data_IF_570843025452
#
_entry.id   IF_570843025452
#
_cell.length_a   1.000
_cell.length_b   1.000
_cell.length_c   1.000
_cell.angle_alpha   90.00
_cell.angle_beta   90.00
_cell.angle_gamma   90.00
#
_symmetry.space_group_name_H-M   'P 1'
#
loop_
_entity.id
_entity.type
_entity.pdbx_description
1 polymer ?
#
# COMPACT_ATOMS: atom_id res chain seq x y z
N UNK A 1 -2.07 68.05 -70.03
CA UNK A 1 -1.26 69.09 -69.03
C UNK A 1 -0.88 68.20 -67.71
N UNK A 2 -0.05 67.37 -67.38
CA UNK A 2 -0.24 66.59 -66.39
C UNK A 2 0.60 67.63 -64.87
N UNK A 3 0.18 66.99 -63.85
CA UNK A 3 0.55 67.49 -62.54
C UNK A 3 -0.40 68.62 -61.73
N UNK A 4 -0.05 68.64 -60.64
CA UNK A 4 -0.56 67.85 -59.79
C UNK A 4 -1.17 68.27 -58.15
N UNK A 5 -2.10 67.13 -57.86
CA UNK A 5 -2.80 66.87 -57.09
C UNK A 5 -1.67 66.74 -55.92
N UNK A 6 -1.34 67.57 -54.94
CA UNK A 6 -0.43 67.75 -53.83
C UNK A 6 -1.69 67.08 -53.00
N UNK A 7 -1.58 65.52 -52.36
CA UNK A 7 -2.00 64.63 -51.42
C UNK A 7 -1.65 64.89 -50.27
N UNK A 8 -2.56 65.61 -49.41
CA UNK A 8 -2.63 66.28 -47.86
C UNK A 8 -3.05 65.49 -46.90
N UNK A 9 -2.11 64.38 -47.15
CA UNK A 9 -1.57 63.41 -46.41
C UNK A 9 -1.92 63.92 -44.83
N UNK A 10 -2.94 64.11 -43.79
CA UNK A 10 -2.96 64.19 -42.66
C UNK A 10 -2.48 63.04 -41.80
N UNK A 11 -1.53 63.28 -41.12
CA UNK A 11 -1.03 62.11 -40.38
C UNK A 11 -2.09 62.39 -38.93
N UNK A 12 -2.70 60.90 -39.14
CA UNK A 12 -3.24 60.77 -37.74
C UNK A 12 -2.28 60.75 -36.18
N UNK A 13 -2.92 61.71 -35.48
CA UNK A 13 -2.14 61.55 -34.14
C UNK A 13 -2.11 60.32 -33.92
N UNK A 14 -0.30 59.66 -33.52
CA UNK A 14 -0.13 58.84 -33.12
C UNK A 14 -0.05 58.84 -31.58
N UNK A 15 -0.84 58.57 -30.74
CA UNK A 15 -0.23 58.25 -29.23
C UNK A 15 0.33 57.84 -29.11
N UNK A 16 2.06 58.44 -29.19
CA UNK A 16 3.04 58.21 -28.33
C UNK A 16 2.76 57.40 -26.89
N UNK A 17 2.41 56.20 -26.56
CA UNK A 17 2.02 55.75 -24.95
C UNK A 17 3.18 56.10 -24.07
N UNK A 18 4.28 55.86 -24.72
CA UNK A 18 5.76 56.52 -23.46
C UNK A 18 5.66 57.66 -23.52
N UNK A 19 5.29 58.78 -24.13
CA UNK A 19 5.24 59.92 -24.13
C UNK A 19 4.04 60.62 -22.64
N UNK A 20 2.74 59.79 -22.76
CA UNK A 20 1.72 59.81 -22.12
C UNK A 20 2.03 59.03 -21.18
N UNK A 21 2.95 57.92 -20.58
CA UNK A 21 3.23 57.24 -19.58
C UNK A 21 4.24 58.41 -18.42
N UNK A 22 5.11 59.23 -19.49
CA UNK A 22 6.43 60.14 -18.65
C UNK A 22 5.17 61.06 -17.89
N UNK A 23 4.02 61.19 -18.86
CA UNK A 23 3.16 62.69 -18.31
C UNK A 23 3.06 62.50 -16.26
N UNK A 24 3.27 63.73 -15.99
CA UNK A 24 3.45 63.66 -14.26
C UNK A 24 2.03 63.55 -13.56
N UNK A 25 0.71 63.99 -14.62
CA UNK A 25 -0.60 63.80 -14.50
C UNK A 25 -0.83 62.49 -14.39
N UNK A 26 -0.45 61.71 -15.62
CA UNK A 26 -0.54 60.44 -15.93
C UNK A 26 0.24 59.54 -14.65
N UNK A 27 0.76 59.81 -14.50
CA UNK A 27 1.67 59.01 -13.20
C UNK A 27 1.31 59.68 -11.74
N UNK A 28 0.65 60.27 -11.82
CA UNK A 28 0.17 60.70 -10.19
C UNK A 28 -0.92 59.59 -10.37
N UNK A 29 -1.85 59.62 -11.42
CA UNK A 29 -3.22 58.97 -11.12
C UNK A 29 -2.82 57.33 -11.19
N UNK A 30 -1.54 57.35 -12.15
CA UNK A 30 -1.51 55.75 -11.81
C UNK A 30 -0.99 55.17 -11.04
N UNK A 31 0.06 55.59 -10.39
CA UNK A 31 0.48 55.37 -9.06
C UNK A 31 -0.31 54.74 -7.65
N UNK A 32 -1.29 55.63 -7.65
CA UNK A 32 -2.16 55.04 -6.64
C UNK A 32 -3.43 53.80 -7.24
N UNK A 33 -3.58 54.04 -8.35
CA UNK A 33 -4.35 52.87 -9.13
C UNK A 33 -3.61 51.48 -9.20
N UNK A 34 -2.29 51.68 -9.08
CA UNK A 34 -1.34 50.11 -9.44
C UNK A 34 -1.11 49.90 -7.90
N UNK A 35 -0.94 50.83 -6.96
CA UNK A 35 -0.78 50.71 -5.46
C UNK A 35 -2.16 49.93 -5.22
N UNK A 36 -3.10 50.52 -5.33
CA UNK A 36 -4.70 49.72 -4.86
C UNK A 36 -4.89 48.03 -5.42
N UNK A 37 -4.26 48.32 -6.57
CA UNK A 37 -4.32 46.60 -7.16
C UNK A 37 -3.51 45.51 -6.62
N UNK A 38 -2.25 45.83 -6.58
CA UNK A 38 -1.68 45.09 -5.87
C UNK A 38 -2.12 44.96 -4.27
N UNK A 39 -2.89 45.96 -3.48
CA UNK A 39 -3.26 45.55 -2.11
C UNK A 39 -4.25 44.43 -2.34
N UNK A 40 -5.51 44.94 -3.36
CA UNK A 40 -6.45 44.32 -4.00
C UNK A 40 -6.23 42.76 -3.70
N UNK A 41 -5.19 42.23 -4.35
CA UNK A 41 -4.55 41.19 -5.06
C UNK A 41 -3.72 40.38 -3.60
N UNK A 42 -3.14 41.52 -2.79
CA UNK A 42 -2.87 40.62 -1.94
C UNK A 42 -3.45 40.09 -0.92
N UNK A 43 -4.68 40.65 -0.80
CA UNK A 43 -5.93 40.91 0.22
C UNK A 43 -6.92 39.57 -0.34
N UNK A 44 -7.10 39.02 -1.74
CA UNK A 44 -7.63 38.40 -1.98
C UNK A 44 -6.47 36.66 -2.29
N UNK A 45 -5.14 36.89 -2.35
CA UNK A 45 -4.86 35.74 -1.79
C UNK A 45 -4.82 35.29 -0.21
N UNK A 46 -4.61 36.53 0.80
CA UNK A 46 -4.82 36.38 2.11
C UNK A 46 -6.00 35.62 2.42
N UNK A 47 -7.02 35.90 2.03
CA UNK A 47 -8.52 35.07 2.30
C UNK A 47 -8.03 34.02 1.32
N UNK A 48 -7.74 33.31 0.46
CA UNK A 48 -8.03 31.96 0.24
C UNK A 48 -6.81 31.07 0.67
N UNK A 49 -5.56 31.52 1.35
CA UNK A 49 -4.96 31.03 2.62
C UNK A 49 -5.48 30.52 3.80
N UNK A 50 -6.20 31.23 3.77
CA UNK A 50 -7.64 31.03 5.20
C UNK A 50 -8.10 29.59 4.78
N UNK A 51 -8.94 30.04 3.18
CA UNK A 51 -9.97 28.62 3.15
C UNK A 51 -9.06 27.11 2.63
N UNK A 52 -7.85 27.37 2.30
CA UNK A 52 -6.66 26.18 2.15
C UNK A 52 -6.44 26.00 3.33
N UNK A 53 -6.12 26.41 4.21
CA UNK A 53 -5.79 26.10 5.60
C UNK A 53 -7.52 25.47 6.15
N UNK A 54 -8.65 25.26 5.89
CA UNK A 54 -9.51 24.53 6.53
C UNK A 54 -9.61 23.67 5.66
N UNK A 55 -9.58 23.54 3.90
CA UNK A 55 -9.53 22.18 3.32
C UNK A 55 -8.57 21.53 3.25
N UNK A 56 -7.28 21.55 4.32
CA UNK A 56 -5.96 21.18 4.45
C UNK A 56 -6.72 20.53 5.86
N UNK A 57 -6.99 21.26 6.97
CA UNK A 57 -7.45 20.70 8.38
C UNK A 57 -8.80 19.33 7.98
N UNK A 58 -9.69 19.49 7.03
CA UNK A 58 -10.64 18.70 6.69
C UNK A 58 -10.04 17.59 6.01
N UNK A 59 -9.19 17.82 5.44
CA UNK A 59 -8.13 16.43 4.87
C UNK A 59 -7.79 15.70 5.56
N UNK A 60 -6.85 16.12 6.79
CA UNK A 60 -6.32 15.67 7.63
C UNK A 60 -7.01 14.83 8.55
N UNK A 61 -8.45 15.51 9.14
CA UNK A 61 -9.39 14.60 9.88
C UNK A 61 -10.48 13.63 9.04
N UNK A 62 -10.29 13.58 7.27
CA UNK A 62 -10.73 12.98 6.98
C UNK A 62 -9.60 11.12 7.06
N UNK A 63 -8.28 11.93 6.81
CA UNK A 63 -7.46 10.58 6.56
C UNK A 63 -7.24 10.29 7.87
N UNK A 64 -7.45 10.65 9.06
CA UNK A 64 -7.67 10.22 10.26
C UNK A 64 -8.56 9.10 10.66
N UNK A 65 -9.89 9.65 10.11
CA UNK A 65 -10.96 8.84 9.72
C UNK A 65 -10.84 7.57 8.77
N UNK A 66 -10.42 7.85 7.81
CA UNK A 66 -10.07 6.85 6.63
C UNK A 66 -9.04 5.76 7.69
N UNK A 67 -8.34 6.34 8.41
CA UNK A 67 -7.16 5.31 9.15
C UNK A 67 -8.22 4.37 10.36
N UNK A 68 -9.09 5.26 10.77
CA UNK A 68 -9.61 4.46 11.86
C UNK A 68 -10.28 3.49 11.25
N UNK A 69 -11.34 3.47 10.07
CA UNK A 69 -11.90 2.78 9.57
C UNK A 69 -11.17 1.58 9.02
N UNK A 70 -10.16 1.73 8.68
CA UNK A 70 -9.21 0.49 8.07
C UNK A 70 -8.76 0.10 9.28
N UNK A 71 -8.71 0.59 10.37
CA UNK A 71 -8.56 -0.28 11.94
C UNK A 71 -9.99 -1.44 12.14
N UNK A 72 -11.10 -0.67 11.86
CA UNK A 72 -12.07 -1.12 11.70
C UNK A 72 -12.16 -2.51 10.52
N UNK A 73 -11.89 -2.06 9.65
CA UNK A 73 -11.95 -3.28 8.99
C UNK A 73 -11.32 -4.32 8.71
N UNK A 74 -10.29 -3.92 9.69
CA UNK A 74 -9.16 -5.13 9.55
C UNK A 74 -9.68 -6.05 10.73
N UNK A 75 -9.73 -5.53 11.92
CA UNK A 75 -10.90 -6.49 13.19
C UNK A 75 -11.87 -6.87 12.47
N UNK A 76 -13.00 -6.55 11.65
CA UNK A 76 -13.60 -7.47 11.18
C UNK A 76 -13.54 -8.56 10.41
N UNK A 77 -12.60 -8.42 9.23
CA UNK A 77 -11.75 -9.39 8.68
C UNK A 77 -11.14 -10.33 9.82
N UNK A 78 -10.57 -10.17 10.76
CA UNK A 78 -9.84 -10.49 11.70
C UNK A 78 -11.19 -11.37 12.56
N UNK A 79 -12.35 -10.98 13.16
CA UNK A 79 -13.56 -11.27 13.33
C UNK A 79 -14.12 -12.65 12.48
N UNK A 80 -14.35 -11.94 11.15
CA UNK A 80 -14.95 -13.19 9.66
C UNK A 80 -13.64 -13.73 9.85
N UNK A 81 -12.61 -13.93 9.57
CA UNK A 81 -12.00 -15.30 9.63
C UNK A 81 -11.67 -15.91 10.77
N UNK A 82 -11.69 -15.43 11.95
CA UNK A 82 -12.13 -16.80 13.42
C UNK A 82 -13.24 -17.28 13.02
N UNK A 83 -14.43 -16.70 12.34
CA UNK A 83 -15.88 -17.37 12.40
C UNK A 83 -15.61 -18.43 11.10
N UNK A 84 -14.64 -18.45 10.22
CA UNK A 84 -14.96 -18.65 9.21
C UNK A 84 -13.80 -20.29 9.77
N UNK A 85 -12.54 -19.89 10.54
CA UNK A 85 -11.97 -20.89 11.75
C UNK A 85 -13.13 -21.98 12.14
N UNK A 86 -14.18 -21.13 12.61
CA UNK A 86 -15.22 -22.17 13.47
C UNK A 86 -16.10 -22.71 12.50
N UNK A 87 -16.41 -22.35 11.60
CA UNK A 87 -17.77 -22.96 10.44
C UNK A 87 -17.00 -23.20 9.05
N UNK A 88 -16.15 -23.13 8.73
CA UNK A 88 -15.61 -23.87 7.49
C UNK A 88 -14.71 -25.21 7.32
N UNK A 89 -15.07 -25.56 9.20
CA UNK A 89 -14.08 -27.11 9.27
C UNK A 89 -12.79 -27.04 9.35
N UNK A 90 -12.05 -26.08 9.43
CA UNK A 90 -10.87 -26.04 10.07
C UNK A 90 -11.21 -26.30 11.70
N UNK A 91 -10.91 -27.18 12.19
CA UNK A 91 -10.38 -28.01 13.65
C UNK A 91 -10.26 -26.59 14.50
N UNK A 92 -11.14 -26.05 15.13
CA UNK A 92 -10.56 -25.16 16.34
C UNK A 92 -9.80 -25.84 17.81
N UNK A 93 -9.22 -27.25 17.26
CA UNK A 93 -8.54 -28.07 18.37
C UNK A 93 -7.37 -27.66 17.64
N UNK A 94 -6.81 -27.32 16.53
CA UNK A 94 -5.47 -27.30 15.94
C UNK A 94 -4.91 -25.89 15.24
N UNK A 95 -6.08 -25.44 15.40
CA UNK A 95 -5.39 -23.64 14.88
C UNK A 95 -6.00 -22.74 16.15
N UNK A 96 -5.01 -21.73 16.63
CA UNK A 96 -6.03 -20.81 17.29
C UNK A 96 -6.17 -19.57 16.89
N UNK A 97 -6.79 -18.71 17.36
CA UNK A 97 -7.44 -17.41 17.07
C UNK A 97 -6.59 -16.66 16.53
N UNK A 98 -6.88 -15.26 15.52
CA UNK A 98 -6.07 -14.47 15.44
C UNK A 98 -5.01 -14.32 14.00
N UNK A 99 -4.58 -13.46 13.30
CA UNK A 99 -3.89 -13.76 12.23
C UNK A 99 -2.45 -12.93 12.39
N UNK A 100 -1.39 -13.49 12.01
CA UNK A 100 -1.36 -14.69 11.54
C UNK A 100 -2.00 -16.15 12.23
N UNK A 101 -2.26 -17.16 11.80
CA UNK A 101 -2.82 -18.46 12.45
C UNK A 101 -1.77 -19.36 13.02
N UNK A 102 -1.88 -19.33 14.46
CA UNK A 102 -1.15 -20.19 15.07
C UNK A 102 -1.51 -21.64 15.90
N UNK A 103 -0.22 -22.88 15.61
CA UNK A 103 -0.90 -24.05 15.51
C UNK A 103 -1.01 -23.92 17.18
N UNK A 104 -1.96 -24.73 17.80
CA UNK A 104 -2.33 -25.37 18.85
C UNK A 104 -1.52 -26.95 19.35
N UNK A 105 -1.89 -26.92 21.13
CA UNK A 105 -0.84 -28.12 21.02
C UNK A 105 -1.10 -29.41 19.96
N UNK A 106 -2.75 -29.63 20.07
CA UNK A 106 -2.77 -30.62 18.95
C UNK A 106 -2.28 -30.75 17.68
N UNK A 107 -2.06 -29.53 17.10
CA UNK A 107 -2.14 -29.13 15.86
C UNK A 107 -0.14 -29.55 15.30
N UNK A 108 0.33 -29.06 16.87
CA UNK A 108 2.04 -28.89 17.21
C UNK A 108 2.37 -30.54 17.51
N UNK A 109 1.00 -31.59 17.82
CA UNK A 109 1.84 -32.94 17.94
C UNK A 109 1.96 -33.51 17.14
N UNK A 110 0.45 -33.20 15.93
CA UNK A 110 0.78 -33.81 14.41
C UNK A 110 1.62 -33.54 13.56
N UNK A 111 2.36 -32.52 13.47
CA UNK A 111 3.44 -31.88 12.99
C UNK A 111 4.56 -32.49 13.85
N UNK A 112 4.47 -32.73 14.97
CA UNK A 112 6.36 -33.47 15.19
C UNK A 112 5.95 -34.80 15.00
N UNK A 113 4.71 -35.64 15.08
CA UNK A 113 4.21 -36.94 13.82
C UNK A 113 4.62 -37.42 12.83
N UNK A 114 4.19 -36.35 11.83
CA UNK A 114 4.58 -35.93 10.53
C UNK A 114 6.07 -36.23 10.05
N UNK A 115 6.85 -35.96 10.81
CA UNK A 115 8.52 -35.99 10.73
C UNK A 115 8.98 -34.81 9.85
N UNK A 116 7.80 -33.92 9.60
CA UNK A 116 8.20 -32.73 8.47
C UNK A 116 9.76 -31.79 9.08
N UNK A 117 9.61 -31.19 10.51
CA UNK A 117 10.50 -30.62 11.01
C UNK A 117 12.23 -31.05 10.40
N UNK A 118 11.87 -32.42 10.80
CA UNK A 118 13.43 -33.24 10.31
C UNK A 118 13.55 -32.51 8.59
N UNK A 119 12.28 -33.12 7.63
CA UNK A 119 12.44 -33.16 6.24
C UNK A 119 12.49 -31.42 5.88
N UNK A 120 12.46 -30.73 6.54
CA UNK A 120 12.73 -28.80 6.46
C UNK A 120 14.14 -28.68 7.61
N UNK A 121 14.85 -29.58 7.95
CA UNK A 121 16.12 -29.41 8.41
C UNK A 121 16.81 -29.82 7.17
N UNK A 122 16.85 -30.97 7.11
CA UNK A 122 17.51 -31.49 5.84
C UNK A 122 17.87 -30.69 5.12
N UNK A 123 16.77 -29.87 4.32
CA UNK A 123 16.26 -29.64 2.67
C UNK A 123 15.88 -27.79 2.97
N UNK A 124 16.21 -27.83 4.33
CA UNK A 124 16.14 -26.16 4.45
C UNK A 124 16.54 -25.14 3.17
N UNK A 125 17.90 -25.24 2.51
CA UNK A 125 17.96 -24.13 1.59
C UNK A 125 17.13 -23.86 0.30
N UNK A 126 16.66 -25.29 -0.11
CA UNK A 126 15.88 -25.16 -1.20
C UNK A 126 14.68 -24.72 -0.56
N UNK A 127 14.25 -24.63 0.49
CA UNK A 127 12.62 -23.98 0.99
C UNK A 127 13.37 -22.62 1.00
N UNK A 128 14.70 -22.12 1.45
CA UNK A 128 14.90 -20.80 1.47
C UNK A 128 14.93 -20.31 -0.34
N UNK A 129 15.35 -20.90 -1.25
CA UNK A 129 15.94 -20.99 -2.19
C UNK A 129 14.18 -20.75 -3.38
N UNK A 130 13.06 -21.67 -3.10
CA UNK A 130 11.58 -21.48 -3.07
C UNK A 130 11.14 -19.99 -2.60
N UNK A 131 11.21 -19.76 -2.14
CA UNK A 131 10.69 -18.70 -1.04
C UNK A 131 11.37 -17.16 -1.58
N UNK A 132 12.63 -17.34 -2.36
CA UNK A 132 13.46 -16.05 -3.00
C UNK A 132 12.93 -16.07 -4.07
N UNK A 133 12.49 -17.02 -5.31
CA UNK A 133 11.67 -16.89 -6.05
C UNK A 133 10.66 -16.52 -6.22
N UNK A 134 9.67 -16.22 -5.09
CA UNK A 134 8.71 -15.29 -4.90
C UNK A 134 9.09 -13.83 -4.38
N UNK A 135 8.22 -12.82 -5.11
CA UNK A 135 8.72 -11.59 -4.33
C UNK A 135 8.09 -11.64 -3.13
N UNK A 136 8.31 -11.83 -2.13
CA UNK A 136 7.85 -11.54 -0.44
C UNK A 136 7.98 -11.05 -0.09
N UNK A 137 7.35 -9.94 0.38
CA UNK A 137 7.36 -8.20 0.78
C UNK A 137 6.45 -8.30 2.30
N UNK A 138 5.60 -9.17 2.85
CA UNK A 138 4.84 -9.11 4.24
C UNK A 138 4.40 -10.32 4.66
N UNK A 139 4.76 -10.17 5.80
CA UNK A 139 4.32 -11.87 6.52
C UNK A 139 2.77 -12.39 6.14
N UNK A 140 2.20 -12.07 5.09
CA UNK A 140 0.72 -12.26 4.49
C UNK A 140 1.82 -12.73 3.24
N UNK A 141 2.69 -12.27 2.91
CA UNK A 141 2.83 -13.49 1.30
C UNK A 141 3.82 -14.54 1.43
N UNK A 142 4.57 -14.59 3.25
CA UNK A 142 4.90 -15.62 3.48
C UNK A 142 3.93 -16.82 3.78
N UNK A 143 3.00 -16.41 4.25
CA UNK A 143 2.06 -17.16 4.51
C UNK A 143 1.70 -18.24 3.54
N UNK A 144 0.74 -17.43 2.16
CA UNK A 144 0.91 -17.68 0.58
C UNK A 144 1.82 -18.68 0.09
N UNK A 145 3.30 -17.98 0.37
CA UNK A 145 3.97 -18.74 -0.30
C UNK A 145 4.34 -20.16 0.53
N UNK A 146 4.41 -20.16 1.50
CA UNK A 146 4.59 -21.23 1.94
C UNK A 146 3.35 -22.06 2.38
N UNK A 147 2.57 -22.39 1.50
CA UNK A 147 1.15 -23.03 0.94
C UNK A 147 1.26 -23.62 -0.27
N UNK A 148 2.07 -22.43 -1.22
CA UNK A 148 2.17 -22.95 -2.37
C UNK A 148 3.22 -23.30 -2.27
N UNK A 149 4.39 -24.02 -2.00
CA UNK A 149 5.99 -24.44 -1.74
C UNK A 149 5.37 -25.99 -1.25
N UNK A 150 4.26 -26.10 -0.42
CA UNK A 150 4.05 -27.18 0.23
C UNK A 150 2.85 -28.28 -1.09
N UNK A 151 2.41 -27.39 -1.91
CA UNK A 151 1.36 -27.98 -2.62
C UNK A 151 2.49 -28.41 -3.54
N UNK A 152 3.42 -27.72 -4.26
CA UNK A 152 4.23 -28.43 -4.78
C UNK A 152 5.25 -29.66 -4.31
N UNK A 153 5.73 -29.50 -3.03
CA UNK A 153 6.17 -31.11 -2.12
C UNK A 153 4.85 -32.21 -2.21
N UNK A 154 3.54 -31.51 -2.15
CA UNK A 154 2.62 -32.84 -2.39
C UNK A 154 2.44 -34.24 -3.38
N UNK A 155 3.04 -33.33 -4.38
CA UNK A 155 3.31 -34.03 -5.88
C UNK A 155 4.61 -34.71 -6.05
N UNK A 156 5.65 -34.61 -5.00
CA UNK A 156 6.74 -34.79 -5.18
C UNK A 156 7.57 -36.05 -4.29
N UNK A 157 8.24 -37.35 -5.18
CA UNK A 157 8.06 -38.01 -4.14
C UNK A 157 9.77 -37.96 -3.16
N UNK A 158 10.01 -36.72 -2.89
CA UNK A 158 11.23 -36.51 -2.14
C UNK A 158 10.64 -35.96 -0.92
N UNK A 159 9.28 -36.19 -0.79
CA UNK A 159 8.60 -35.50 0.17
C UNK A 159 8.45 -36.51 1.25
N UNK A 160 7.59 -36.45 2.69
CA UNK A 160 6.84 -37.75 3.06
C UNK A 160 5.48 -37.70 2.44
N UNK A 161 5.06 -39.15 2.68
CA UNK A 161 4.25 -39.73 2.15
C UNK A 161 2.58 -38.95 2.76
N UNK A 162 2.62 -37.50 2.87
CA UNK A 162 1.67 -36.66 3.51
C UNK A 162 0.17 -37.32 3.36
N UNK A 163 -0.20 -38.18 2.27
CA UNK A 163 -1.64 -38.60 2.53
C UNK A 163 -1.68 -39.93 3.89
N UNK A 164 -0.58 -40.54 4.13
CA UNK A 164 -0.76 -41.86 4.76
C UNK A 164 -0.63 -40.77 6.42
N UNK A 165 0.34 -40.44 6.65
CA UNK A 165 0.51 -39.55 8.07
C UNK A 165 -0.94 -38.79 7.78
N UNK A 166 -1.86 -38.37 7.08
CA UNK A 166 -3.25 -37.46 7.37
C UNK A 166 -3.73 -38.47 7.61
N UNK A 167 -4.04 -39.90 6.94
CA UNK A 167 -4.93 -41.02 7.09
C UNK A 167 -4.60 -41.65 8.50
N UNK A 168 -3.23 -41.75 8.80
CA UNK A 168 -3.47 -41.86 9.95
C UNK A 168 -4.00 -41.25 11.62
N UNK A 169 -4.02 -40.27 10.91
CA UNK A 169 -3.93 -39.06 11.54
C UNK A 169 -5.83 -38.41 11.78
N UNK A 170 -6.26 -39.32 11.37
CA UNK A 170 -7.55 -38.74 10.73
C UNK A 170 -7.85 -37.48 10.54
N UNK A 171 -6.63 -37.11 9.85
CA UNK A 171 -7.18 -35.49 9.30
C UNK A 171 -7.20 -35.64 7.72
N UNK A 172 -8.12 -34.68 7.24
CA UNK A 172 -7.59 -34.00 5.39
C UNK A 172 -6.29 -33.75 5.14
N UNK A 173 -5.85 -34.16 4.23
CA UNK A 173 -4.67 -33.72 3.35
C UNK A 173 -4.15 -32.21 3.72
N UNK A 174 -5.14 -31.59 3.11
CA UNK A 174 -5.58 -30.29 3.11
C UNK A 174 -5.09 -29.18 4.94
N UNK A 175 -6.14 -30.07 5.90
CA UNK A 175 -5.49 -29.87 6.54
C UNK A 175 -4.64 -29.97 7.13
N UNK A 176 -3.09 -30.89 7.19
CA UNK A 176 -2.36 -31.56 6.83
C UNK A 176 -1.34 -30.36 6.72
N UNK A 177 -1.58 -30.53 5.40
CA UNK A 177 -0.18 -29.60 4.81
C UNK A 177 -0.31 -27.80 5.10
N UNK A 178 -1.91 -27.35 5.61
CA UNK A 178 -1.94 -25.98 6.49
C UNK A 178 -0.93 -26.30 7.62
N UNK A 179 -1.05 -27.31 8.61
CA UNK A 179 -0.58 -27.86 9.35
C UNK A 179 1.02 -27.28 9.36
N UNK A 180 1.65 -27.73 8.21
CA UNK A 180 3.09 -27.81 7.61
C UNK A 180 3.62 -26.54 7.53
N UNK A 181 2.08 -25.59 6.70
CA UNK A 181 2.53 -24.41 5.53
C UNK A 181 3.39 -23.10 7.13
N UNK A 182 1.89 -23.13 8.05
CA UNK A 182 2.27 -22.31 9.83
C UNK A 182 3.56 -22.68 10.15
N UNK A 183 3.52 -23.67 10.00
CA UNK A 183 5.17 -24.19 10.89
C UNK A 183 6.37 -23.65 9.80
N UNK A 184 6.24 -24.03 8.20
CA UNK A 184 7.41 -23.33 7.52
C UNK A 184 7.24 -21.78 7.60
N UNK A 185 6.04 -21.02 7.58
CA UNK A 185 6.32 -19.80 7.40
C UNK A 185 6.69 -19.42 8.63
N UNK A 186 6.68 -20.01 9.89
CA UNK A 186 6.86 -19.20 11.25
C UNK A 186 8.40 -19.22 10.84
N UNK A 187 9.71 -20.46 10.36
CA UNK A 187 10.68 -20.48 10.34
C UNK A 187 11.42 -19.92 9.29
N UNK A 188 10.54 -19.74 8.10
CA UNK A 188 11.01 -18.75 6.88
C UNK A 188 10.76 -17.43 7.40
N UNK A 189 9.88 -16.82 7.95
CA UNK A 189 9.97 -15.79 7.79
C UNK A 189 11.06 -15.63 9.47
N UNK A 190 11.48 -15.97 10.41
CA UNK A 190 12.78 -15.82 10.97
C UNK A 190 14.09 -15.43 9.85
N UNK A 191 13.97 -16.02 8.96
CA UNK A 191 15.27 -16.47 8.04
C UNK A 191 15.12 -15.18 7.05
N UNK A 192 13.76 -14.76 6.47
CA UNK A 192 13.83 -13.93 5.39
C UNK A 192 13.42 -12.39 5.65
N UNK A 193 13.20 -12.00 6.91
CA UNK A 193 13.29 -10.95 7.71
C UNK A 193 14.13 -10.36 8.07
N UNK A 194 14.69 -12.08 8.85
CA UNK A 194 16.44 -10.61 9.65
C UNK A 194 17.37 -10.76 8.47
N UNK A 195 17.22 -10.68 7.22
CA UNK A 195 18.01 -10.74 5.95
C UNK A 195 17.83 -9.24 5.29
N UNK A 196 16.27 -8.43 5.78
CA UNK A 196 15.93 -7.47 4.89
C UNK A 196 15.92 -6.26 5.89
N UNK A 197 16.51 -6.48 7.42
CA UNK A 197 16.72 -5.28 8.02
C UNK A 197 17.95 -5.20 8.43
N UNK A 198 18.97 -6.32 7.44
CA UNK A 198 20.91 -5.96 7.51
C UNK A 198 20.77 -5.22 5.81
N UNK A 199 19.77 -5.07 4.86
CA UNK A 199 20.32 -4.41 3.78
C UNK A 199 19.83 -3.06 3.93
#
# INVERSE_FOLDING_TARGET
>A
MNSTISAITQTVPTIDLGKLLQNPFVQYVLSPAIVFAIVLWLAYNLLNLGELKQKFTQSVLDIEDLKKDNKKLLSHVDIIRTHLVTNTGLNANLFGPGSPLKLLPAGIRILNLSGFKQVYATNKTWFIDEIKKIDVKTLSDIDEASIKILEKCRHDNKFANYKEIAFENGISIDTLLKILSIYLRDELAKEVLTQTLKA
#
